data_IF_448859515333
#
_entry.id   IF_448859515333
#
_cell.length_a   1.000
_cell.length_b   1.000
_cell.length_c   1.000
_cell.angle_alpha   90.00
_cell.angle_beta   90.00
_cell.angle_gamma   90.00
#
_symmetry.space_group_name_H-M   'P 1'
#
loop_
_entity.id
_entity.type
_entity.pdbx_description
1 polymer ?
#
# COMPACT_ATOMS: atom_id res chain seq x y z
N UNK A 1 -25.59 49.05 -3.89
CA UNK A 1 -25.14 48.31 -5.34
C UNK A 1 -23.79 47.68 -5.12
N UNK A 2 -22.62 48.60 -4.87
CA UNK A 2 -20.90 48.14 -4.90
C UNK A 2 -20.96 46.98 -3.92
N UNK A 3 -21.64 47.35 -2.42
CA UNK A 3 -21.69 46.68 -1.32
C UNK A 3 -22.07 45.14 -1.39
N UNK A 4 -22.83 45.02 -2.38
CA UNK A 4 -23.46 43.18 -2.34
C UNK A 4 -22.23 42.58 -3.35
N UNK A 5 -22.01 43.27 -4.16
CA UNK A 5 -20.18 42.66 -4.82
C UNK A 5 -19.05 42.26 -4.13
N UNK A 6 -19.01 43.32 -3.27
CA UNK A 6 -17.58 42.90 -1.90
C UNK A 6 -18.13 41.76 -1.04
N UNK A 7 -19.14 42.01 -1.06
CA UNK A 7 -19.81 40.71 0.49
C UNK A 7 -19.49 39.35 -0.48
N UNK A 8 -20.02 39.20 -1.50
CA UNK A 8 -20.41 38.06 -2.67
C UNK A 8 -18.66 37.85 -3.00
N UNK A 9 -17.56 38.27 -3.39
CA UNK A 9 -16.66 38.18 -3.15
C UNK A 9 -15.51 37.66 -2.20
N UNK A 10 -15.99 38.08 -1.18
CA UNK A 10 -15.31 37.86 0.38
C UNK A 10 -15.81 36.55 0.66
N UNK A 11 -16.47 36.04 0.63
CA UNK A 11 -17.62 34.61 0.68
C UNK A 11 -16.83 33.11 -0.03
N UNK A 12 -16.18 33.90 -1.59
CA UNK A 12 -15.86 33.18 -2.10
C UNK A 12 -14.65 32.96 -1.82
N UNK A 13 -13.21 33.53 -1.28
CA UNK A 13 -12.69 33.96 -0.83
C UNK A 13 -12.08 32.74 0.50
N UNK A 14 -12.78 32.85 1.25
CA UNK A 14 -12.70 31.63 2.05
C UNK A 14 -12.89 30.29 1.92
N UNK A 15 -13.70 29.87 0.47
CA UNK A 15 -13.59 28.30 0.71
C UNK A 15 -12.71 27.75 0.06
N UNK A 16 -11.75 28.66 -1.18
CA UNK A 16 -10.85 27.88 -1.82
C UNK A 16 -9.31 28.03 -1.14
N UNK A 17 -9.34 28.33 0.16
CA UNK A 17 -8.64 27.89 1.50
C UNK A 17 -8.97 26.19 2.35
N UNK A 18 -10.30 26.20 2.28
CA UNK A 18 -10.53 24.52 2.56
C UNK A 18 -10.45 23.71 1.18
N UNK A 19 -11.07 24.52 -0.04
CA UNK A 19 -10.35 23.17 -1.08
C UNK A 19 -9.07 22.92 -1.69
N UNK A 20 -8.18 24.04 -1.17
CA UNK A 20 -6.37 24.03 -1.46
C UNK A 20 -5.82 22.71 0.06
N UNK A 21 -6.30 23.54 1.10
CA UNK A 21 -5.77 22.16 2.44
C UNK A 21 -6.24 20.62 2.03
N UNK A 22 -7.32 20.35 1.30
CA UNK A 22 -7.78 19.07 1.12
C UNK A 22 -6.78 18.56 0.12
N UNK A 23 -5.89 19.15 -0.60
CA UNK A 23 -5.10 18.77 -1.30
C UNK A 23 -3.31 18.29 -0.84
N UNK A 24 -3.48 19.13 0.70
CA UNK A 24 -1.87 19.23 0.67
C UNK A 24 -2.11 17.57 1.64
N UNK A 25 -3.10 17.82 2.72
CA UNK A 25 -3.07 16.35 3.09
C UNK A 25 -3.21 15.35 2.80
N UNK A 26 -4.01 15.19 0.84
CA UNK A 26 -4.25 14.51 0.07
C UNK A 26 -2.83 14.48 -0.94
N UNK A 27 -2.08 14.72 -0.98
CA UNK A 27 -0.57 14.50 -0.96
C UNK A 27 0.23 13.73 -0.44
N UNK A 28 0.00 14.11 1.15
CA UNK A 28 1.12 13.55 2.25
C UNK A 28 0.11 11.66 2.06
N UNK A 29 -0.92 11.92 1.97
CA UNK A 29 -1.05 10.18 2.08
C UNK A 29 -0.69 9.38 0.75
N UNK A 30 -0.99 9.92 -0.42
CA UNK A 30 -0.54 9.57 -1.81
C UNK A 30 0.79 8.98 -1.79
N UNK A 31 1.66 10.20 -1.25
CA UNK A 31 3.45 9.57 -1.18
C UNK A 31 3.62 8.70 0.23
N UNK A 32 2.71 8.67 1.11
CA UNK A 32 2.79 7.35 1.66
C UNK A 32 2.29 5.89 1.67
N UNK A 33 1.20 6.18 0.59
CA UNK A 33 0.57 5.16 -0.15
C UNK A 33 1.47 4.67 -1.11
N UNK A 34 2.05 5.56 -2.28
CA UNK A 34 3.06 4.98 -3.03
C UNK A 34 4.17 4.33 -2.64
N UNK A 35 4.81 4.94 -1.02
CA UNK A 35 6.16 4.15 0.00
C UNK A 35 5.60 2.53 -0.23
N UNK A 36 4.13 2.59 0.62
CA UNK A 36 3.48 1.41 1.04
C UNK A 36 3.69 0.09 -0.42
N UNK A 37 3.21 0.50 -1.01
CA UNK A 37 3.33 -0.15 -3.03
C UNK A 37 4.56 -0.29 -3.49
N UNK A 38 5.14 0.54 -3.31
CA UNK A 38 7.03 0.07 -3.67
C UNK A 38 7.62 -0.86 -2.61
N UNK A 39 7.19 -0.38 -1.23
CA UNK A 39 8.11 -1.59 -0.51
C UNK A 39 7.28 -3.04 -0.79
N UNK A 40 5.77 -3.67 -1.06
CA UNK A 40 5.07 -4.64 -1.25
C UNK A 40 5.71 -5.29 -2.08
N UNK A 41 5.78 -4.65 -3.47
CA UNK A 41 6.64 -5.47 -4.82
C UNK A 41 8.22 -5.63 -4.31
N UNK A 42 8.94 -4.69 -3.72
CA UNK A 42 10.66 -5.15 -3.52
C UNK A 42 10.53 -6.03 -2.87
N UNK A 43 9.65 -6.78 -1.42
CA UNK A 43 9.52 -7.49 -0.97
C UNK A 43 8.99 -8.54 -1.04
N UNK A 44 7.79 -8.23 -1.81
CA UNK A 44 6.81 -9.86 -2.32
C UNK A 44 7.28 -11.06 -2.72
N UNK A 45 8.23 -10.74 -3.78
CA UNK A 45 8.80 -11.88 -4.56
C UNK A 45 10.05 -12.19 -3.73
N UNK A 46 10.42 -11.56 -2.93
CA UNK A 46 11.81 -12.51 -2.00
C UNK A 46 10.96 -13.23 -0.82
N UNK A 47 9.42 -13.18 -0.48
CA UNK A 47 9.17 -13.92 0.93
C UNK A 47 7.74 -14.92 -0.50
N UNK A 48 8.09 -14.77 -1.84
CA UNK A 48 7.36 -15.58 -2.01
C UNK A 48 8.36 -17.01 -2.04
N UNK A 49 9.53 -16.69 -2.57
CA UNK A 49 10.76 -17.36 -2.91
C UNK A 49 11.22 -18.18 -1.60
N UNK A 50 10.92 -17.77 -0.18
CA UNK A 50 11.09 -18.28 1.09
C UNK A 50 10.08 -19.47 1.06
N UNK A 51 9.24 -18.94 1.13
CA UNK A 51 8.02 -19.76 0.91
C UNK A 51 7.92 -21.28 0.02
N UNK A 52 8.31 -20.62 -1.36
CA UNK A 52 8.38 -21.45 -2.15
C UNK A 52 9.31 -23.05 -1.58
N UNK A 53 11.33 -22.63 -1.08
CA UNK A 53 11.80 -23.27 -0.75
C UNK A 53 11.44 -23.77 0.35
N UNK A 54 10.64 -23.67 1.03
CA UNK A 54 10.46 -23.91 2.19
C UNK A 54 9.09 -24.97 2.19
N UNK A 55 8.09 -25.00 0.99
CA UNK A 55 7.37 -26.07 0.87
C UNK A 55 8.03 -26.58 -0.24
N UNK A 56 9.23 -26.77 -0.40
CA UNK A 56 9.85 -27.85 -1.47
C UNK A 56 10.94 -28.45 -0.38
N UNK A 57 11.17 -28.09 0.67
CA UNK A 57 12.04 -28.26 1.27
C UNK A 57 11.24 -29.48 2.51
N UNK A 58 9.95 -29.01 3.13
CA UNK A 58 9.34 -29.93 3.75
C UNK A 58 8.29 -31.06 3.10
N UNK A 59 8.20 -30.60 1.31
CA UNK A 59 7.62 -31.88 0.68
C UNK A 59 8.52 -33.11 0.16
N UNK A 60 9.75 -32.38 -0.07
CA UNK A 60 11.04 -33.71 0.14
C UNK A 60 11.18 -34.30 1.38
N UNK A 61 11.20 -33.47 2.74
CA UNK A 61 11.35 -33.94 3.82
C UNK A 61 10.10 -35.07 3.87
N UNK A 62 8.79 -34.77 3.64
CA UNK A 62 7.75 -35.90 3.85
C UNK A 62 7.43 -36.59 3.15
N UNK A 63 8.47 -36.77 1.88
CA UNK A 63 8.54 -37.69 0.07
C UNK A 63 9.92 -38.58 1.18
N UNK A 64 10.59 -38.03 2.02
CA UNK A 64 11.63 -39.15 2.62
C UNK A 64 11.27 -39.81 3.80
N UNK A 65 10.13 -38.80 4.50
CA UNK A 65 9.54 -39.94 5.68
C UNK A 65 8.38 -41.09 5.35
N UNK A 66 7.57 -41.02 4.36
CA UNK A 66 7.10 -41.72 3.18
C UNK A 66 7.56 -43.03 2.78
N UNK A 67 9.01 -42.45 2.64
CA UNK A 67 10.13 -43.49 1.36
C UNK A 67 10.91 -44.28 2.59
N UNK A 68 10.77 -43.96 3.47
CA UNK A 68 11.60 -44.28 5.14
C UNK A 68 10.64 -45.44 5.34
N UNK A 69 9.07 -45.38 5.20
CA UNK A 69 8.13 -46.49 5.59
C UNK A 69 8.40 -47.93 4.33
N UNK A 70 9.09 -47.84 3.34
CA UNK A 70 9.25 -48.76 2.73
C UNK A 70 10.28 -49.65 2.60
N UNK A 71 11.36 -49.43 3.65
CA UNK A 71 12.34 -50.34 4.10
C UNK A 71 12.91 -51.38 4.76
N UNK A 72 11.57 -51.83 5.51
CA UNK A 72 11.91 -53.10 6.00
C UNK A 72 10.22 -54.09 6.44
#
# INVERSE_FOLDING_TARGET
MLEFLRNMFAMRRHENERGASAVEYGLLIAGIAALIVVVVIAFGGTIQSVFENTCEDIAAGASLADQDCETE
#
